data_IF_006677965558
#
_entry.id   IF_006677965558
#
_cell.length_a   1.000
_cell.length_b   1.000
_cell.length_c   1.000
_cell.angle_alpha   90.00
_cell.angle_beta   90.00
_cell.angle_gamma   90.00
#
_symmetry.space_group_name_H-M   'P 1'
#
loop_
_entity.id
_entity.type
_entity.pdbx_description
1 polymer ?
#
# COMPACT_ATOMS: atom_id res chain seq x y z
N UNK A 1 -15.10 17.17 -17.86
CA UNK A 1 -16.27 16.00 -18.39
C UNK A 1 -15.23 14.77 -18.69
N UNK A 2 -15.93 14.06 -18.05
CA UNK A 2 -15.53 12.36 -18.44
C UNK A 2 -16.13 12.38 -19.25
N UNK A 3 -15.09 11.80 -20.44
CA UNK A 3 -15.45 11.22 -21.66
C UNK A 3 -16.43 10.08 -21.40
N UNK A 4 -17.23 10.09 -22.76
CA UNK A 4 -18.81 8.36 -22.11
C UNK A 4 -17.61 7.38 -22.41
N UNK A 5 -18.06 7.01 -21.18
CA UNK A 5 -17.42 5.18 -21.15
C UNK A 5 -17.09 4.42 -22.87
N UNK A 6 -16.12 4.45 -23.19
CA UNK A 6 -15.61 3.32 -24.93
C UNK A 6 -15.90 1.95 -24.50
N UNK A 7 -16.46 1.64 -25.11
CA UNK A 7 -16.40 0.31 -25.52
C UNK A 7 -15.29 -0.22 -26.72
N UNK A 8 -13.58 -0.63 -25.29
CA UNK A 8 -12.35 -0.42 -25.50
C UNK A 8 -11.81 -1.96 -25.32
N UNK A 9 -10.83 -2.62 -26.64
CA UNK A 9 -10.32 -3.66 -26.49
C UNK A 9 -8.26 -3.51 -26.35
N UNK A 10 -7.87 -3.73 -25.28
CA UNK A 10 -6.86 -3.47 -25.22
C UNK A 10 -5.85 -4.86 -25.08
N UNK A 11 -5.08 -4.59 -26.36
CA UNK A 11 -4.58 -6.22 -26.98
C UNK A 11 -2.88 -5.82 -26.46
N UNK A 12 -2.48 -6.16 -26.15
CA UNK A 12 -0.73 -6.34 -25.45
C UNK A 12 -0.19 -7.23 -25.83
N UNK A 13 1.20 -7.34 -26.47
CA UNK A 13 2.14 -8.67 -26.63
C UNK A 13 2.11 -9.51 -25.06
N UNK A 14 2.19 -8.87 -24.05
CA UNK A 14 1.83 -9.74 -22.76
C UNK A 14 0.90 -9.27 -21.69
N UNK A 15 -0.21 -10.48 -21.47
CA UNK A 15 -1.52 -9.92 -20.71
C UNK A 15 -0.89 -10.80 -19.41
N UNK A 16 -0.89 -10.29 -18.37
CA UNK A 16 -0.35 -10.74 -17.00
C UNK A 16 -1.94 -10.43 -16.13
N UNK A 17 -1.63 -11.29 -15.20
CA UNK A 17 -3.31 -11.07 -14.30
C UNK A 17 -2.48 -11.05 -12.72
N UNK A 18 -3.51 -11.03 -12.11
CA UNK A 18 -3.67 -10.18 -10.71
C UNK A 18 -2.67 -11.45 -9.62
N UNK A 19 -2.51 -12.53 -10.00
CA UNK A 19 -1.69 -13.75 -9.68
C UNK A 19 -0.20 -13.69 -10.10
N UNK A 20 0.58 -12.75 -11.16
CA UNK A 20 1.38 -12.36 -11.46
C UNK A 20 1.23 -13.93 -12.32
N UNK A 21 0.46 -14.59 -13.21
CA UNK A 21 0.62 -15.58 -14.54
C UNK A 21 0.52 -14.85 -15.82
N UNK A 22 1.38 -14.96 -16.47
CA UNK A 22 1.06 -14.87 -17.92
C UNK A 22 0.27 -15.52 -18.92
N UNK A 23 -0.77 -14.84 -19.56
CA UNK A 23 -2.12 -15.63 -20.27
C UNK A 23 -1.52 -16.09 -21.61
N UNK A 24 -2.20 -16.72 -22.19
CA UNK A 24 -1.89 -16.99 -23.59
C UNK A 24 -1.25 -16.07 -24.46
N UNK A 25 -0.59 -16.35 -25.52
CA UNK A 25 -0.62 -15.05 -26.49
C UNK A 25 -1.53 -14.65 -26.98
N UNK A 26 -1.98 -13.88 -27.43
CA UNK A 26 -2.77 -13.06 -28.01
C UNK A 26 -4.21 -12.43 -27.75
N UNK A 27 -3.97 -12.55 -25.78
CA UNK A 27 -4.99 -12.73 -24.91
C UNK A 27 -5.26 -10.92 -25.26
N UNK A 28 -6.37 -10.77 -25.07
CA UNK A 28 -6.66 -8.84 -24.65
C UNK A 28 -7.64 -8.79 -23.53
N UNK A 29 -8.06 -7.43 -23.15
CA UNK A 29 -8.85 -6.97 -22.47
C UNK A 29 -10.00 -6.17 -23.05
N UNK A 30 -11.42 -6.46 -22.82
CA UNK A 30 -12.23 -5.54 -22.78
C UNK A 30 -13.04 -5.42 -21.85
N UNK A 31 -13.01 -3.78 -22.02
CA UNK A 31 -13.53 -2.84 -20.94
C UNK A 31 -14.62 -2.20 -21.53
N UNK A 32 -15.75 -2.45 -21.01
CA UNK A 32 -17.04 -1.58 -21.11
C UNK A 32 -17.70 -0.90 -19.84
N UNK A 33 -17.35 0.47 -20.28
CA UNK A 33 -17.76 1.54 -18.99
C UNK A 33 -16.11 1.79 -18.01
N UNK A 34 -16.40 1.36 -16.64
CA UNK A 34 -15.89 1.06 -15.93
C UNK A 34 -15.46 -0.27 -15.42
N UNK A 35 -15.73 -1.36 -15.53
CA UNK A 35 -15.83 -2.34 -15.86
C UNK A 35 -14.71 -3.22 -17.12
N UNK A 36 -14.30 -4.67 -16.43
CA UNK A 36 -13.51 -5.33 -17.01
C UNK A 36 -15.16 -6.15 -17.49
N UNK A 37 -15.17 -6.19 -19.19
CA UNK A 37 -16.43 -7.27 -19.80
C UNK A 37 -16.05 -8.24 -19.81
N UNK A 38 -14.83 -8.56 -20.54
CA UNK A 38 -14.28 -9.61 -20.49
C UNK A 38 -12.86 -10.05 -20.81
N UNK A 39 -12.16 -11.04 -20.73
CA UNK A 39 -10.67 -11.72 -20.60
C UNK A 39 -10.63 -12.61 -21.70
N UNK A 40 -9.82 -12.94 -22.91
CA UNK A 40 -9.78 -13.72 -23.36
C UNK A 40 -8.86 -13.82 -24.30
N UNK A 41 -8.73 -14.56 -26.15
CA UNK A 41 -8.35 -14.37 -27.18
C UNK A 41 -8.45 -12.78 -28.20
N UNK A 42 -8.35 -11.55 -28.80
CA UNK A 42 -8.67 -10.85 -29.25
C UNK A 42 -9.51 -11.22 -30.12
N UNK A 43 -9.54 -12.44 -30.94
CA UNK A 43 -10.85 -13.06 -31.86
C UNK A 43 -11.64 -13.11 -31.25
N UNK A 44 -12.02 -13.44 -29.55
CA UNK A 44 -13.03 -13.97 -29.27
C UNK A 44 -13.80 -12.53 -28.43
N UNK A 45 -13.72 -11.68 -28.38
CA UNK A 45 -13.43 -10.45 -28.02
C UNK A 45 -14.78 -9.41 -28.69
N UNK A 46 -14.66 -10.03 -29.59
CA UNK A 46 -16.09 -9.11 -30.71
C UNK A 46 -14.82 -7.67 -31.24
N UNK A 47 -13.66 -7.74 -31.81
CA UNK A 47 -13.14 -6.94 -32.04
C UNK A 47 -14.21 -5.69 -33.41
N UNK A 48 -14.38 -6.47 -33.95
CA UNK A 48 -15.48 -5.02 -34.77
C UNK A 48 -16.31 -4.63 -34.31
N UNK A 49 -16.74 -4.53 -33.18
CA UNK A 49 -18.19 -4.27 -32.35
C UNK A 49 -17.11 -2.94 -31.34
N UNK A 50 -15.90 -2.65 -31.11
CA UNK A 50 -15.19 -1.91 -29.99
C UNK A 50 -14.02 -1.45 -30.89
N UNK A 51 -13.63 -0.06 -30.12
CA UNK A 51 -11.92 0.45 -30.45
C UNK A 51 -11.33 -0.89 -30.17
N UNK A 52 -10.15 -1.23 -30.97
CA UNK A 52 -9.25 -1.97 -30.34
C UNK A 52 -7.97 -1.27 -30.56
N UNK A 53 -7.10 -0.93 -29.57
CA UNK A 53 -5.66 -0.49 -28.93
C UNK A 53 -5.04 -1.84 -28.89
N UNK A 54 -3.88 -1.49 -29.76
CA UNK A 54 -2.54 -2.47 -29.45
C UNK A 54 -1.97 -1.80 -29.36
N UNK A 55 -1.23 -2.61 -28.10
CA UNK A 55 -0.48 -1.88 -26.72
C UNK A 55 1.11 -3.22 -27.49
N UNK A 56 1.69 -2.56 -28.30
CA UNK A 56 2.78 -3.58 -29.27
C UNK A 56 4.11 -3.32 -28.44
N UNK A 57 5.12 -4.06 -28.10
CA UNK A 57 6.19 -4.40 -27.00
C UNK A 57 5.86 -4.01 -25.78
N UNK A 58 4.71 -4.38 -25.04
CA UNK A 58 3.80 -3.63 -23.78
C UNK A 58 3.60 -4.81 -23.38
N UNK A 59 3.76 -5.22 -21.83
CA UNK A 59 2.69 -6.25 -21.15
C UNK A 59 1.39 -5.06 -20.46
N UNK A 60 0.26 -5.45 -19.87
CA UNK A 60 -0.50 -4.81 -19.60
C UNK A 60 -1.55 -5.80 -18.65
N UNK A 61 -1.61 -5.18 -17.14
CA UNK A 61 -1.85 -5.97 -16.17
C UNK A 61 -2.76 -5.42 -15.16
N UNK A 62 -3.37 -5.44 -14.10
CA UNK A 62 -4.19 -5.04 -13.16
C UNK A 62 -3.13 -3.86 -12.55
N UNK A 63 -4.01 -2.59 -12.45
CA UNK A 63 -3.18 -1.62 -12.06
C UNK A 63 -2.78 -1.69 -10.20
N UNK A 64 -1.81 -1.60 -9.80
CA UNK A 64 -1.14 -1.70 -9.02
C UNK A 64 -1.65 -1.15 -7.45
N UNK A 65 -1.29 -1.92 -6.55
CA UNK A 65 -2.21 -1.86 -4.87
C UNK A 65 -1.09 -1.50 -3.96
N UNK A 66 -1.24 -0.09 -3.74
CA UNK A 66 -0.17 0.27 -2.61
C UNK A 66 -1.01 -0.18 -1.20
N UNK A 67 -0.06 -0.85 -0.42
CA UNK A 67 -0.92 -1.78 1.01
C UNK A 67 -0.71 -0.58 1.76
N UNK A 68 0.21 0.13 2.14
CA UNK A 68 0.79 1.00 2.69
C UNK A 68 1.54 2.39 2.71
N UNK A 69 0.45 3.40 2.31
CA UNK A 69 1.13 5.36 2.13
C UNK A 69 0.85 5.75 2.94
N UNK A 70 0.92 6.78 2.83
CA UNK A 70 0.58 8.36 3.35
C UNK A 70 0.37 9.57 1.94
N UNK A 71 -0.25 10.86 2.82
CA UNK A 71 -0.94 11.35 1.99
C UNK A 71 -0.08 12.33 1.97
N UNK A 72 0.21 13.33 2.94
CA UNK A 72 0.72 14.43 3.21
C UNK A 72 1.86 14.36 3.92
N UNK A 73 3.09 12.96 3.91
CA UNK A 73 3.98 13.28 4.27
C UNK A 73 4.74 13.39 3.07
N UNK A 74 5.74 14.60 2.96
CA UNK A 74 7.03 14.66 1.67
C UNK A 74 8.29 14.24 2.29
N UNK A 75 8.83 13.05 1.64
CA UNK A 75 10.01 12.72 1.99
C UNK A 75 11.00 13.55 1.41
N UNK A 76 11.00 14.43 0.55
CA UNK A 76 11.90 15.74 0.23
C UNK A 76 12.35 16.50 1.40
N UNK A 77 11.50 17.14 2.20
CA UNK A 77 11.41 18.05 3.14
C UNK A 77 12.80 17.60 4.35
N UNK A 78 13.65 18.67 4.89
CA UNK A 78 14.29 18.72 5.62
C UNK A 78 13.68 17.68 6.67
N UNK A 79 12.28 18.16 7.50
CA UNK A 79 11.67 17.68 7.99
C UNK A 79 10.03 16.74 7.91
N UNK A 80 10.25 15.83 7.08
CA UNK A 80 9.05 15.22 6.59
C UNK A 80 8.09 14.70 7.68
N UNK A 81 8.28 14.71 8.81
CA UNK A 81 7.53 14.16 9.57
C UNK A 81 6.50 15.35 10.55
N UNK A 82 7.92 16.27 10.75
CA UNK A 82 7.54 17.32 11.66
C UNK A 82 6.57 18.44 10.71
N UNK A 83 6.56 18.32 9.40
CA UNK A 83 5.73 18.95 8.71
C UNK A 83 4.34 18.62 8.75
N UNK A 84 4.25 17.41 9.88
CA UNK A 84 3.07 16.85 10.49
C UNK A 84 2.35 17.63 11.48
N UNK A 85 3.27 18.54 12.47
CA UNK A 85 3.10 18.61 13.93
C UNK A 85 2.55 20.63 13.70
N UNK A 86 2.64 21.16 13.30
CA UNK A 86 2.45 22.31 12.81
C UNK A 86 2.34 23.36 11.18
N UNK A 87 1.91 22.78 10.55
CA UNK A 87 1.74 22.71 8.51
C UNK A 87 0.30 23.28 8.98
N UNK A 88 0.08 24.31 7.92
CA UNK A 88 -1.26 24.85 7.45
C UNK A 88 -1.95 23.38 6.42
N UNK A 89 -3.21 23.31 7.48
CA UNK A 89 -3.76 22.02 6.55
C UNK A 89 -4.41 22.74 5.16
N UNK A 90 -3.69 24.03 4.28
CA UNK A 90 -4.32 24.21 2.79
C UNK A 90 -3.02 23.71 2.23
N UNK A 91 -1.72 23.91 3.21
CA UNK A 91 -0.46 23.60 2.33
C UNK A 91 -0.20 21.83 2.78
N UNK A 92 -1.13 21.43 3.48
CA UNK A 92 -1.07 19.39 3.66
C UNK A 92 -1.97 19.21 2.45
N UNK A 93 -3.04 19.89 2.48
CA UNK A 93 -3.80 19.75 0.77
C UNK A 93 -3.37 19.77 -0.52
N UNK A 94 -2.78 20.56 -0.80
CA UNK A 94 -1.57 20.87 -1.77
C UNK A 94 -0.47 19.77 -2.14
N UNK A 95 0.24 19.02 -1.29
CA UNK A 95 1.17 18.43 -1.29
C UNK A 95 0.44 17.06 -1.45
N UNK A 96 -0.84 16.41 -0.93
CA UNK A 96 -1.66 15.68 -1.20
C UNK A 96 -2.10 15.38 -2.56
N UNK A 97 -2.96 16.79 -3.23
CA UNK A 97 -3.00 16.81 -4.19
C UNK A 97 -2.03 16.15 -5.11
N UNK A 98 -0.95 16.90 -5.18
CA UNK A 98 0.28 16.44 -5.94
C UNK A 98 1.38 14.66 -5.29
N UNK A 99 0.71 14.42 -4.61
CA UNK A 99 0.90 12.64 -4.09
C UNK A 99 0.15 11.78 -4.99
N UNK A 100 -0.98 12.36 -4.55
CA UNK A 100 -2.18 11.36 -5.22
C UNK A 100 -1.91 11.26 -6.33
N UNK A 101 -1.42 12.43 -6.94
CA UNK A 101 -1.39 12.81 -9.03
C UNK A 101 -0.51 11.78 -9.05
N UNK A 102 0.95 11.75 -8.24
CA UNK A 102 2.28 11.13 -8.73
C UNK A 102 1.80 9.79 -8.45
N UNK A 103 1.25 8.95 -7.31
CA UNK A 103 1.03 7.86 -6.98
C UNK A 103 -0.05 7.06 -8.64
N UNK A 104 -0.72 8.06 -8.88
CA UNK A 104 -1.82 7.69 -10.15
C UNK A 104 -0.54 7.31 -11.18
N UNK A 105 0.03 8.27 -11.49
CA UNK A 105 1.31 8.44 -12.73
C UNK A 105 1.52 7.18 -12.51
N UNK A 106 2.63 7.03 -11.47
CA UNK A 106 3.13 5.51 -11.32
C UNK A 106 2.64 4.37 -11.48
N UNK A 107 1.39 4.31 -11.83
CA UNK A 107 0.51 2.82 -11.94
C UNK A 107 -0.16 2.39 -11.19
N UNK A 108 -0.23 3.15 -9.82
CA UNK A 108 -0.76 2.98 -8.37
C UNK A 108 -2.36 3.43 -8.27
N UNK A 109 -3.38 2.48 -8.64
CA UNK A 109 -4.40 2.40 -8.89
C UNK A 109 -5.48 2.57 -7.69
N UNK A 110 -4.87 1.96 -6.59
CA UNK A 110 -5.81 1.71 -5.36
C UNK A 110 -4.37 2.05 -4.02
N UNK A 111 -4.61 2.70 -3.16
CA UNK A 111 -3.66 2.99 -2.33
C UNK A 111 -4.75 2.60 -0.41
N UNK A 112 -3.75 2.22 0.17
CA UNK A 112 -4.40 2.04 1.60
C UNK A 112 -3.35 3.18 2.50
N UNK A 113 -4.27 4.30 2.90
CA UNK A 113 -3.90 5.44 3.41
C UNK A 113 -3.39 5.28 5.10
N UNK A 114 -2.00 5.02 5.78
CA UNK A 114 -2.20 4.62 7.11
C UNK A 114 -1.62 5.76 7.83
N UNK A 115 -2.74 6.42 8.13
CA UNK A 115 -2.31 7.12 9.14
C UNK A 115 -2.34 8.75 9.35
N UNK A 116 -3.14 9.77 8.36
CA UNK A 116 -3.07 11.08 8.24
C UNK A 116 -3.94 11.57 9.28
N UNK A 117 -3.80 12.80 9.85
CA UNK A 117 -4.29 13.48 10.91
C UNK A 117 -5.51 14.30 9.86
N UNK A 118 -6.29 14.77 11.19
CA UNK A 118 -7.32 16.21 10.83
C UNK A 118 -8.27 15.33 9.48
N UNK A 119 -8.14 14.39 9.45
CA UNK A 119 -9.62 13.67 8.50
C UNK A 119 -8.90 13.95 6.74
N UNK A 120 -7.86 13.99 6.57
CA UNK A 120 -7.57 14.39 5.58
C UNK A 120 -7.68 13.56 4.41
N UNK A 121 -7.15 12.19 4.96
CA UNK A 121 -7.55 11.00 3.79
C UNK A 121 -9.23 10.53 3.66
N UNK A 122 -9.95 10.89 4.72
CA UNK A 122 -11.47 10.96 4.27
C UNK A 122 -11.45 11.97 3.37
N UNK A 123 -10.98 13.30 3.56
CA UNK A 123 -11.60 14.49 2.46
C UNK A 123 -10.49 14.28 1.13
N UNK A 124 -9.44 13.74 0.47
CA UNK A 124 -8.80 13.08 -0.89
C UNK A 124 -9.52 12.02 -1.08
N UNK A 125 -10.56 11.22 -0.35
CA UNK A 125 -11.36 9.99 -0.65
C UNK A 125 -11.96 10.76 -1.41
N UNK A 126 -13.07 11.60 -1.03
CA UNK A 126 -13.97 11.97 -1.51
C UNK A 126 -13.82 12.92 -2.34
N UNK A 127 -12.95 13.61 -2.88
CA UNK A 127 -12.40 14.48 -3.72
C UNK A 127 -11.89 13.70 -5.15
N UNK A 128 -11.24 12.68 -4.57
CA UNK A 128 -10.93 11.61 -5.45
C UNK A 128 -12.39 10.86 -6.04
N UNK A 129 -12.86 10.65 -5.54
CA UNK A 129 -14.34 9.67 -6.04
C UNK A 129 -15.47 11.00 -6.57
N UNK A 130 -15.12 11.96 -5.84
CA UNK A 130 -16.38 13.20 -6.71
C UNK A 130 -15.57 13.96 -8.30
N UNK A 131 -14.12 12.89 -8.71
CA UNK A 131 -13.45 13.64 -9.89
C UNK A 131 -12.75 15.55 -9.36
N UNK A 132 -12.67 15.66 -7.99
CA UNK A 132 -12.13 16.83 -8.05
C UNK A 132 -10.43 16.88 -8.42
N UNK A 133 -10.00 15.69 -7.62
CA UNK A 133 -8.61 14.94 -7.95
C UNK A 133 -8.08 14.41 -8.05
N UNK A 134 -7.20 14.03 -9.00
CA UNK A 134 -7.15 12.67 -9.49
C UNK A 134 -6.22 12.30 -8.80
N UNK A 135 -6.14 11.05 -8.80
CA UNK A 135 -5.33 10.18 -7.63
C UNK A 135 -5.94 8.37 -7.96
N UNK A 136 -5.33 7.51 -6.79
CA UNK A 136 -5.84 6.37 -7.07
C UNK A 136 -6.66 6.02 -5.86
N UNK A 137 -7.92 5.34 -6.22
CA UNK A 137 -8.96 5.25 -4.82
C UNK A 137 -8.19 4.58 -3.76
N UNK A 138 -8.79 5.55 -2.40
CA UNK A 138 -8.07 5.07 -1.30
C UNK A 138 -9.12 4.81 0.04
N UNK A 139 -8.57 3.44 0.23
CA UNK A 139 -8.96 2.61 1.62
C UNK A 139 -7.99 3.57 2.64
N UNK A 140 -9.19 4.32 3.77
CA UNK A 140 -8.45 5.63 4.93
C UNK A 140 -8.89 4.39 6.21
N UNK A 141 -7.61 4.91 7.05
CA UNK A 141 -7.32 4.26 8.00
C UNK A 141 -7.77 5.42 9.37
N UNK A 142 -8.01 6.84 8.71
CA UNK A 142 -7.68 8.16 9.81
C UNK A 142 -6.24 8.57 10.37
N UNK A 143 -6.63 9.16 11.69
CA UNK A 143 -5.62 9.04 12.35
C UNK A 143 -5.28 8.17 13.20
N UNK A 144 -3.87 7.20 13.48
CA UNK A 144 -3.38 5.84 13.80
C UNK A 144 -4.28 6.17 15.57
N UNK A 145 -4.27 5.08 16.07
CA UNK A 145 -4.20 4.66 17.17
C UNK A 145 -3.09 4.45 17.97
N UNK A 146 -2.54 5.26 19.30
CA UNK A 146 -1.13 5.21 19.85
C UNK A 146 -0.82 5.69 20.88
N UNK A 147 -0.14 5.12 21.93
CA UNK A 147 -0.16 6.36 22.94
C UNK A 147 0.59 7.29 22.57
N UNK A 148 0.83 8.47 23.93
CA UNK A 148 0.81 9.60 23.94
C UNK A 148 2.63 10.13 23.72
N UNK A 149 3.01 8.97 24.16
CA UNK A 149 4.52 9.01 24.21
C UNK A 149 4.98 8.44 23.01
N UNK A 150 4.38 7.93 21.84
CA UNK A 150 4.46 7.45 20.59
C UNK A 150 4.91 8.53 19.73
N UNK A 151 6.04 7.81 18.86
CA UNK A 151 6.56 9.00 17.72
C UNK A 151 5.50 9.50 16.46
N UNK A 152 4.01 9.05 17.02
CA UNK A 152 2.69 9.41 15.47
C UNK A 152 1.75 9.73 16.68
N UNK A 153 2.02 10.11 18.01
CA UNK A 153 1.65 10.78 19.27
C UNK A 153 0.51 12.22 18.24
N UNK A 154 1.66 13.33 17.87
CA UNK A 154 1.25 14.55 17.30
C UNK A 154 -0.07 14.00 16.04
N UNK A 155 -0.61 12.96 15.42
CA UNK A 155 -1.21 12.69 14.47
C UNK A 155 -2.66 12.76 15.11
N UNK A 156 -2.56 11.98 16.24
CA UNK A 156 -4.06 11.44 17.09
C UNK A 156 -4.15 11.85 18.86
N UNK A 157 -3.05 12.84 19.15
CA UNK A 157 -3.36 12.95 20.25
C UNK A 157 -3.04 12.16 21.39
N UNK A 158 -2.71 10.90 21.15
CA UNK A 158 -2.35 9.74 22.02
C UNK A 158 -3.88 9.48 22.44
N UNK A 159 -3.84 7.89 22.96
CA UNK A 159 -5.13 7.49 23.38
C UNK A 159 -4.11 6.29 24.80
N UNK A 160 -4.54 6.92 26.05
CA UNK A 160 -3.79 5.87 27.21
C UNK A 160 -4.98 5.61 27.94
N UNK A 161 -3.94 3.99 28.49
CA UNK A 161 -5.34 3.61 29.23
C UNK A 161 -6.67 2.85 28.26
N UNK A 162 -6.98 1.89 28.71
CA UNK A 162 -8.48 1.15 28.28
C UNK A 162 -9.70 1.92 27.48
N UNK A 163 -9.58 2.94 28.46
CA UNK A 163 -10.75 3.56 28.49
C UNK A 163 -10.27 4.73 26.82
N UNK A 164 -8.87 5.18 27.26
CA UNK A 164 -8.75 6.40 26.30
C UNK A 164 -8.91 5.70 24.73
N UNK A 165 -8.21 3.90 24.54
CA UNK A 165 -7.74 3.49 23.26
C UNK A 165 -9.26 3.30 23.02
N UNK A 166 -10.21 2.63 23.34
CA UNK A 166 -11.59 2.49 23.16
C UNK A 166 -12.04 3.45 22.57
N UNK A 167 -12.30 4.65 23.40
CA UNK A 167 -12.99 6.02 22.56
C UNK A 167 -12.05 6.59 21.36
N UNK A 168 -10.84 5.87 21.33
CA UNK A 168 -9.81 6.29 20.00
C UNK A 168 -10.49 5.67 18.56
N UNK A 169 -10.68 4.52 19.53
CA UNK A 169 -11.12 3.16 17.74
C UNK A 169 -12.72 3.61 18.04
N UNK A 170 -13.41 3.60 18.31
CA UNK A 170 -14.75 4.15 18.60
C UNK A 170 -14.97 5.90 17.72
N UNK A 171 -13.75 6.22 17.85
CA UNK A 171 -13.84 7.78 17.21
C UNK A 171 -12.99 7.31 15.17
N UNK A 172 -12.58 6.51 15.57
CA UNK A 172 -12.16 6.01 14.07
C UNK A 172 -13.76 5.71 13.10
N UNK A 173 -14.03 4.31 14.22
CA UNK A 173 -15.41 3.79 13.30
C UNK A 173 -16.31 4.97 12.83
N UNK A 174 -16.68 6.05 13.94
CA UNK A 174 -17.33 6.92 13.58
C UNK A 174 -17.31 8.41 12.75
N UNK A 175 -16.05 8.15 12.59
CA UNK A 175 -15.16 9.05 11.31
C UNK A 175 -15.51 8.27 9.87
N UNK A 176 -15.99 7.12 9.92
CA UNK A 176 -15.99 6.29 8.94
C UNK A 176 -14.34 5.87 8.10
N UNK A 177 -13.48 5.24 9.13
CA UNK A 177 -12.25 4.33 8.49
C UNK A 177 -12.58 3.04 7.90
N UNK A 178 -12.50 2.60 6.90
CA UNK A 178 -12.49 1.75 6.12
C UNK A 178 -10.98 -0.04 6.78
N UNK A 179 -10.19 0.80 7.93
CA UNK A 179 -9.48 -0.16 8.64
C UNK A 179 -8.70 0.79 9.79
N UNK A 180 -8.50 0.11 10.86
CA UNK A 180 -7.99 0.58 12.11
C UNK A 180 -6.13 0.54 12.28
N UNK A 181 -5.53 1.25 11.94
CA UNK A 181 -3.90 1.15 12.17
C UNK A 181 -3.76 1.55 13.74
N UNK A 182 -3.01 0.58 14.55
CA UNK A 182 -2.68 0.58 15.90
C UNK A 182 -0.90 0.44 15.91
N UNK A 183 -0.86 1.33 16.50
CA UNK A 183 1.07 1.39 16.27
C UNK A 183 1.52 1.25 17.97
N UNK A 184 1.94 -0.20 18.04
CA UNK A 184 2.55 -0.98 19.17
C UNK A 184 3.71 -0.82 19.69
N UNK A 185 4.37 -0.64 18.14
CA UNK A 185 5.91 -0.45 18.58
C UNK A 185 6.18 1.28 18.62
N UNK A 186 7.74 1.68 18.56
CA UNK A 186 8.21 2.56 18.24
C UNK A 186 9.16 2.78 16.55
N UNK A 187 9.23 3.83 16.38
CA UNK A 187 9.96 3.53 14.65
C UNK A 187 10.97 3.70 14.70
N UNK A 188 12.15 2.96 13.81
CA UNK A 188 13.23 2.96 13.26
C UNK A 188 14.19 4.77 13.51
N UNK A 189 12.75 5.51 12.85
CA UNK A 189 13.50 6.89 12.78
C UNK A 189 13.43 7.80 14.24
N UNK A 190 12.46 7.43 15.16
CA UNK A 190 11.91 7.29 16.11
C UNK A 190 13.44 7.83 17.16
N UNK A 191 13.42 8.58 18.08
CA UNK A 191 14.68 8.93 19.28
C UNK A 191 14.25 8.20 20.20
N UNK A 192 15.34 7.52 20.33
CA UNK A 192 15.68 6.10 21.62
C UNK A 192 15.69 5.02 20.75
N UNK A 193 15.75 3.39 21.34
CA UNK A 193 15.98 2.40 21.03
C UNK A 193 14.59 1.44 20.85
N UNK A 194 13.43 2.26 20.41
CA UNK A 194 11.95 1.85 21.23
C UNK A 194 11.47 1.15 19.94
N UNK A 195 12.22 0.59 18.94
CA UNK A 195 11.19 0.13 17.26
C UNK A 195 10.98 -1.66 17.82
N UNK A 196 11.32 -2.35 18.69
CA UNK A 196 10.86 -3.58 19.88
C UNK A 196 10.05 -3.26 20.76
N UNK A 197 10.13 -2.18 21.21
CA UNK A 197 9.96 -1.93 22.56
C UNK A 197 8.49 -1.92 22.48
N UNK A 198 7.13 -3.05 23.04
CA UNK A 198 5.89 -2.78 23.30
C UNK A 198 5.68 -1.61 23.63
N UNK A 199 4.64 -0.37 23.09
CA UNK A 199 4.32 1.07 24.07
C UNK A 199 2.67 0.90 24.46
N UNK A 200 2.21 -0.46 24.37
CA UNK A 200 0.87 -0.27 25.05
C UNK A 200 1.09 -1.91 25.92
N UNK A 201 0.08 -1.88 26.81
CA UNK A 201 0.17 -2.89 27.91
C UNK A 201 -0.67 -3.96 26.90
N UNK A 202 -1.04 -5.32 27.26
CA UNK A 202 -1.58 -6.44 27.09
C UNK A 202 -2.72 -5.98 27.34
N UNK A 203 -3.44 -4.83 28.20
CA UNK A 203 -4.87 -4.56 28.35
C UNK A 203 -5.82 -3.31 26.79
N UNK A 204 -4.56 -2.58 26.98
CA UNK A 204 -4.70 -1.71 26.01
C UNK A 204 -4.93 -2.12 24.63
N UNK A 205 -4.17 -3.09 24.20
CA UNK A 205 -3.98 -4.12 22.91
C UNK A 205 -4.96 -4.58 22.64
N UNK A 206 -5.63 -5.65 23.95
CA UNK A 206 -6.74 -6.32 23.66
C UNK A 206 -7.79 -5.48 23.73
N UNK A 207 -7.94 -4.43 24.15
CA UNK A 207 -9.58 -3.45 24.27
C UNK A 207 -9.08 -3.02 22.61
N UNK A 208 -8.39 -2.60 21.97
CA UNK A 208 -8.13 -2.01 20.75
C UNK A 208 -8.95 -3.37 19.26
N UNK A 209 -8.13 -4.28 19.76
CA UNK A 209 -8.74 -5.32 18.86
C UNK A 209 -9.29 -5.93 18.79
N UNK A 210 -9.93 -6.09 20.32
CA UNK A 210 -11.89 -6.22 20.59
C UNK A 210 -12.65 -5.04 20.13
N UNK A 211 -12.69 -3.68 20.16
CA UNK A 211 -13.81 -3.07 19.89
C UNK A 211 -13.77 -2.57 18.22
N UNK A 212 -12.57 -2.64 17.64
CA UNK A 212 -12.34 -2.77 15.78
C UNK A 212 -13.07 -4.37 15.58
N UNK A 213 -13.11 -5.28 16.00
CA UNK A 213 -13.59 -6.88 15.80
C UNK A 213 -15.25 -6.44 16.38
N UNK A 214 -15.76 -6.03 16.87
CA UNK A 214 -16.82 -5.95 17.37
C UNK A 214 -17.43 -4.74 16.32
N UNK A 215 -17.23 -3.85 15.63
CA UNK A 215 -17.16 -2.86 14.34
C UNK A 215 -16.48 -3.54 12.71
N UNK A 216 -16.21 -4.48 12.85
CA UNK A 216 -16.14 -5.64 11.61
C UNK A 216 -14.69 -4.40 11.18
N UNK A 217 -13.88 -4.11 11.57
CA UNK A 217 -12.84 -3.44 11.06
C UNK A 217 -11.91 -3.86 11.13
N UNK A 218 -11.40 -4.12 9.88
CA UNK A 218 -9.65 -4.99 10.33
C UNK A 218 -8.74 -3.67 10.54
N UNK A 219 -7.18 -4.61 11.51
CA UNK A 219 -6.60 -4.09 12.11
C UNK A 219 -5.08 -4.05 11.10
N UNK A 220 -4.62 -3.20 11.07
CA UNK A 220 -3.04 -3.15 10.72
C UNK A 220 -2.19 -2.62 12.05
N UNK A 221 -1.59 -3.66 12.16
CA UNK A 221 -0.44 -3.31 13.51
C UNK A 221 1.11 -2.57 12.55
N UNK A 222 0.99 -1.51 13.19
CA UNK A 222 2.32 -0.85 12.81
C UNK A 222 3.63 -1.32 14.05
N UNK A 223 4.28 -2.42 13.47
CA UNK A 223 5.34 -2.87 14.20
C UNK A 223 6.41 -3.21 13.92
N UNK A 224 7.60 -2.95 14.51
CA UNK A 224 8.64 -4.21 13.63
C UNK A 224 9.10 -4.83 14.58
N UNK A 225 8.42 -5.27 15.29
CA UNK A 225 9.08 -6.59 16.18
C UNK A 225 9.07 -6.69 17.74
N UNK A 226 9.66 -7.41 18.39
CA UNK A 226 9.08 -7.50 19.77
C UNK A 226 8.05 -8.55 20.23
N UNK A 227 7.57 -8.58 21.11
CA UNK A 227 6.47 -9.47 22.42
C UNK A 227 5.03 -9.74 22.04
N UNK A 228 4.73 -8.25 21.41
CA UNK A 228 3.58 -7.96 20.93
C UNK A 228 3.29 -8.74 19.65
N UNK A 229 3.55 -8.63 18.96
CA UNK A 229 3.24 -9.76 17.61
C UNK A 229 2.86 -10.37 17.62
N UNK A 230 2.99 -11.66 18.74
CA UNK A 230 2.20 -12.98 18.96
C UNK A 230 1.03 -12.71 19.56
N UNK A 231 0.74 -11.28 20.84
CA UNK A 231 -0.33 -11.20 21.29
C UNK A 231 -1.41 -10.08 19.75
N UNK A 232 -0.77 -9.10 19.39
CA UNK A 232 -1.80 -8.97 18.26
C UNK A 232 -2.11 -10.24 17.27
N UNK A 233 -1.26 -11.15 16.94
CA UNK A 233 -2.07 -12.35 16.02
C UNK A 233 -3.25 -13.18 16.22
N UNK A 234 -2.89 -13.19 17.79
CA UNK A 234 -3.73 -14.49 18.65
C UNK A 234 -5.04 -13.28 19.02
N UNK A 235 -4.93 -12.29 18.65
CA UNK A 235 -6.19 -11.08 18.65
C UNK A 235 -7.09 -10.70 17.55
N UNK A 236 -6.43 -11.52 16.66
CA UNK A 236 -6.88 -10.73 15.07
C UNK A 236 -6.25 -9.80 14.44
N UNK A 237 -5.01 -9.40 14.48
CA UNK A 237 -4.41 -8.39 13.69
C UNK A 237 -4.57 -8.99 12.36
N UNK A 238 -4.93 -8.14 11.41
CA UNK A 238 -5.35 -8.51 9.72
C UNK A 238 -3.68 -8.34 8.92
N UNK A 239 -2.99 -7.39 9.03
CA UNK A 239 -1.59 -6.92 8.83
C UNK A 239 -0.65 -6.62 9.73
N UNK A 240 0.62 -6.72 9.19
CA UNK A 240 1.69 -6.33 10.32
C UNK A 240 2.44 -5.17 9.01
N UNK A 241 2.36 -4.25 9.82
CA UNK A 241 3.65 -2.91 9.00
C UNK A 241 5.04 -3.14 9.21
N UNK A 242 5.69 -2.88 8.13
CA UNK A 242 7.17 -2.85 7.86
C UNK A 242 7.63 -4.00 8.49
N UNK A 243 7.75 -4.53 9.47
CA UNK A 243 8.07 -5.54 9.67
C UNK A 243 10.08 -5.81 9.89
N UNK A 244 11.01 -4.94 10.78
CA UNK A 244 12.11 -4.49 10.38
C UNK A 244 13.21 -5.08 11.09
N UNK A 245 12.17 -6.14 12.39
CA UNK A 245 12.75 -6.55 13.15
C UNK A 245 12.38 -8.06 13.46
N UNK A 246 11.25 -8.22 12.42
CA UNK A 246 10.48 -9.58 12.84
C UNK A 246 11.70 -10.61 12.36
N UNK A 247 12.06 -11.62 13.47
CA UNK A 247 12.70 -12.81 13.52
C UNK A 247 11.67 -14.11 13.24
N UNK A 248 12.06 -15.07 13.47
CA UNK A 248 11.41 -16.24 12.89
C UNK A 248 10.08 -16.63 13.45
N UNK A 249 10.27 -16.53 14.72
CA UNK A 249 9.35 -16.88 15.42
C UNK A 249 7.95 -16.02 15.50
N UNK A 250 8.13 -14.34 14.79
CA UNK A 250 7.53 -13.53 14.55
C UNK A 250 6.87 -14.02 13.14
N UNK A 251 7.48 -14.02 12.49
CA UNK A 251 6.90 -14.54 11.13
C UNK A 251 6.06 -15.94 11.01
N UNK A 252 6.31 -16.88 11.23
CA UNK A 252 5.97 -18.32 11.67
C UNK A 252 4.26 -18.05 12.44
N UNK A 253 4.50 -16.65 13.48
CA UNK A 253 2.97 -16.55 14.49
C UNK A 253 2.35 -16.05 13.04
N UNK A 254 2.93 -15.07 12.43
CA UNK A 254 1.86 -14.19 11.28
C UNK A 254 1.41 -15.00 10.57
N UNK A 255 2.04 -16.24 10.18
CA UNK A 255 1.21 -16.89 9.22
C UNK A 255 0.44 -17.87 9.70
N UNK A 256 0.83 -18.63 11.15
CA UNK A 256 -0.40 -19.57 11.74
C UNK A 256 -1.40 -18.87 12.16
N UNK A 257 -1.68 -17.83 11.86
CA UNK A 257 -3.06 -16.52 12.16
C UNK A 257 -3.36 -16.38 10.89
N UNK A 258 -3.22 -16.38 9.88
CA UNK A 258 -3.26 -16.03 8.54
C UNK A 258 -3.06 -14.69 8.47
N UNK A 259 -2.45 -13.80 9.48
CA UNK A 259 -1.94 -12.60 9.09
C UNK A 259 -1.19 -12.28 7.95
N UNK A 260 -0.84 -11.02 7.24
CA UNK A 260 -0.51 -10.39 5.92
C UNK A 260 1.07 -9.52 6.58
N UNK A 261 2.14 -9.98 5.72
CA UNK A 261 2.98 -9.06 6.43
C UNK A 261 3.33 -7.86 5.27
N UNK A 262 3.58 -6.76 5.54
CA UNK A 262 3.38 -5.79 4.52
C UNK A 262 4.91 -5.16 4.66
N UNK A 263 5.36 -4.96 3.71
CA UNK A 263 6.87 -4.79 3.40
C UNK A 263 6.88 -3.63 3.13
N UNK A 264 7.77 -2.30 3.13
CA UNK A 264 8.26 -1.25 2.97
C UNK A 264 9.12 -0.65 2.40
N UNK A 265 9.92 -1.32 2.01
CA UNK A 265 11.48 -1.66 1.36
C UNK A 265 12.05 -0.63 1.09
N UNK A 266 11.23 0.11 0.28
CA UNK A 266 12.14 1.23 -0.33
C UNK A 266 12.77 2.62 0.68
N UNK A 267 11.64 2.13 1.36
CA UNK A 267 11.88 3.16 2.88
C UNK A 267 12.95 2.60 3.23
N UNK A 268 13.34 1.92 3.73
CA UNK A 268 14.72 1.23 4.56
C UNK A 268 16.29 0.94 3.83
N UNK A 269 15.66 1.15 2.18
CA UNK A 269 16.97 0.55 1.47
C UNK A 269 17.53 1.61 0.96
N UNK A 270 16.43 2.52 0.39
CA UNK A 270 17.48 3.95 -0.30
C UNK A 270 17.59 4.94 0.30
N UNK A 271 18.60 5.64 -0.51
CA UNK A 271 19.53 7.06 0.29
C UNK A 271 18.18 8.29 0.77
N UNK A 272 17.07 8.32 0.23
CA UNK A 272 16.08 9.71 0.46
C UNK A 272 14.54 8.86 1.40
N UNK A 273 15.19 7.64 2.07
CA UNK A 273 14.22 6.96 2.78
C UNK A 273 14.73 7.37 4.27
N UNK A 274 14.51 6.71 5.03
CA UNK A 274 14.91 6.98 6.78
C UNK A 274 16.28 7.68 6.44
N UNK A 275 17.08 7.02 5.91
CA UNK A 275 18.68 7.60 6.02
C UNK A 275 18.70 8.90 5.85
N UNK A 276 17.81 9.50 4.87
CA UNK A 276 17.66 11.29 4.74
C UNK A 276 16.92 11.84 5.95
N UNK A 277 15.97 11.45 6.43
CA UNK A 277 14.58 11.75 6.71
C UNK A 277 15.04 11.55 8.60
N UNK A 278 16.14 10.47 9.05
CA UNK A 278 16.32 9.92 10.40
C UNK A 278 18.21 10.59 10.33
N UNK A 279 18.73 11.75 9.42
CA UNK A 279 20.14 11.88 9.47
C UNK A 279 20.84 12.36 10.73
N UNK A 280 19.72 13.58 11.19
CA UNK A 280 20.08 13.89 12.41
C UNK A 280 20.12 13.77 13.70
N UNK A 281 18.85 12.48 13.50
CA UNK A 281 18.55 12.22 15.07
C UNK A 281 19.58 10.34 15.51
N UNK A 282 20.11 10.68 16.66
CA UNK A 282 20.95 10.13 17.13
C UNK A 282 20.71 8.87 16.83
N UNK A 283 21.72 7.76 16.75
CA UNK A 283 21.30 6.54 16.74
C UNK A 283 20.81 5.76 15.73
N UNK A 284 20.18 6.57 14.62
CA UNK A 284 18.65 6.34 13.34
C UNK A 284 19.87 5.56 12.25
N UNK A 285 21.25 6.04 12.19
CA UNK A 285 22.49 4.77 11.23
C UNK A 285 22.19 3.57 11.93
N UNK A 286 22.67 3.60 13.29
CA UNK A 286 22.85 1.80 13.53
C UNK A 286 21.83 1.55 13.54
N UNK A 287 20.40 1.51 13.72
CA UNK A 287 19.13 0.79 13.84
C UNK A 287 18.68 0.68 12.46
N UNK A 288 18.99 1.53 11.50
CA UNK A 288 18.56 1.15 10.18
C UNK A 288 19.63 0.32 9.61
N UNK A 289 20.86 0.37 9.62
CA UNK A 289 21.92 -0.49 9.47
C UNK A 289 21.72 -2.24 10.00
N UNK A 290 21.25 -2.68 10.94
CA UNK A 290 20.93 -3.49 11.81
C UNK A 290 18.99 -3.79 10.96
N UNK A 291 17.99 -3.32 10.82
CA UNK A 291 16.76 -3.20 10.52
C UNK A 291 16.99 -3.73 8.57
N UNK A 292 18.32 -3.49 7.97
CA UNK A 292 18.35 -3.77 7.09
C UNK A 292 18.75 -5.35 6.35
N UNK A 293 19.76 -5.43 7.74
CA UNK A 293 20.50 -6.61 7.82
C UNK A 293 18.99 -7.87 8.19
N UNK A 294 18.61 -7.53 9.19
CA UNK A 294 17.43 -8.27 9.48
C UNK A 294 15.87 -8.48 8.29
N UNK A 295 15.56 -7.25 7.84
CA UNK A 295 15.31 -7.42 6.25
C UNK A 295 15.68 -8.60 5.59
N UNK A 296 16.64 -8.69 5.33
CA UNK A 296 17.69 -9.15 4.36
C UNK A 296 17.55 -11.06 4.81
N UNK A 297 16.85 -11.35 5.65
CA UNK A 297 16.73 -12.75 6.30
C UNK A 297 15.43 -12.51 6.83
N UNK A 298 14.85 -11.31 6.96
CA UNK A 298 13.20 -11.86 7.21
C UNK A 298 12.12 -12.02 5.74
N UNK A 299 12.75 -11.79 4.47
CA UNK A 299 11.96 -11.78 3.70
C UNK A 299 12.35 -13.01 3.03
N UNK A 300 13.56 -13.57 2.95
CA UNK A 300 13.35 -15.08 2.29
C UNK A 300 12.21 -16.13 3.10
N UNK A 301 12.58 -16.06 4.38
CA UNK A 301 11.95 -16.43 5.56
C UNK A 301 10.86 -16.29 5.39
N UNK A 302 9.81 -15.49 5.12
CA UNK A 302 8.55 -15.03 4.71
C UNK A 302 8.10 -16.01 3.69
N UNK A 303 8.83 -15.92 2.75
CA UNK A 303 9.17 -16.35 1.26
C UNK A 303 8.75 -17.92 1.08
N UNK A 304 9.89 -18.82 2.46
CA UNK A 304 10.19 -19.86 2.46
C UNK A 304 8.70 -20.31 3.17
N UNK A 305 8.10 -19.70 4.06
CA UNK A 305 7.13 -20.89 5.08
C UNK A 305 5.43 -20.17 4.56
N UNK A 306 5.52 -19.77 3.48
CA UNK A 306 4.24 -19.30 2.82
C UNK A 306 3.49 -18.31 3.70
N UNK A 307 3.78 -17.53 4.08
CA UNK A 307 3.19 -16.41 4.74
C UNK A 307 2.82 -15.40 3.99
N UNK A 308 1.54 -14.61 4.01
CA UNK A 308 1.04 -13.70 2.86
C UNK A 308 1.93 -12.30 3.04
N UNK A 309 2.37 -11.88 1.69
CA UNK A 309 3.05 -10.82 1.57
C UNK A 309 2.68 -9.81 0.46
N UNK A 310 2.39 -8.50 0.99
CA UNK A 310 2.21 -7.66 0.14
C UNK A 310 2.92 -6.16 0.30
N UNK A 311 3.23 -5.60 -0.35
CA UNK A 311 4.01 -4.20 -0.66
C UNK A 311 3.52 -3.16 -0.67
N UNK A 312 4.49 -1.81 -0.33
CA UNK A 312 3.86 -0.64 0.32
C UNK A 312 5.04 0.26 0.43
N UNK A 313 4.78 1.87 0.09
CA UNK A 313 5.82 2.59 -0.21
C UNK A 313 6.21 3.28 0.81
N UNK A 314 5.39 3.42 1.81
CA UNK A 314 5.11 4.23 3.22
C UNK A 314 5.09 5.70 2.94
N UNK A 315 6.27 6.73 2.59
CA UNK A 315 5.72 7.76 1.96
C UNK A 315 6.88 8.42 1.04
N UNK A 316 7.16 6.92 0.29
CA UNK A 316 8.43 7.26 -0.84
C UNK A 316 7.29 7.08 -2.27
N UNK A 317 6.66 8.40 -2.41
CA UNK A 317 5.29 8.46 -3.57
C UNK A 317 5.98 8.31 -4.65
N UNK A 318 5.11 7.43 -5.98
CA UNK A 318 5.41 6.83 -6.79
C UNK A 318 6.64 5.55 -6.65
N UNK A 319 7.30 5.66 -5.61
CA UNK A 319 8.37 4.82 -6.26
C UNK A 319 7.58 2.79 -5.48
N UNK A 320 6.64 2.40 -5.76
CA UNK A 320 6.25 1.04 -5.46
C UNK A 320 6.63 0.05 -6.07
N UNK A 321 7.15 0.71 -7.76
CA UNK A 321 8.08 0.15 -8.51
C UNK A 321 9.39 -0.82 -7.62
N UNK A 322 9.97 0.02 -7.06
CA UNK A 322 11.34 0.03 -6.36
C UNK A 322 11.29 -1.06 -4.75
N UNK A 323 9.73 -1.21 -4.06
CA UNK A 323 9.63 -1.84 -3.53
C UNK A 323 9.51 -3.50 -4.20
N UNK A 324 8.99 -3.54 -5.55
CA UNK A 324 9.10 -4.10 -6.13
C UNK A 324 10.56 -5.09 -6.54
N UNK A 325 11.10 -4.48 -6.80
CA UNK A 325 12.75 -4.55 -7.42
C UNK A 325 13.61 -5.02 -5.93
N UNK A 326 13.22 -4.42 -5.14
CA UNK A 326 14.15 -4.68 -4.01
C UNK A 326 13.64 -6.05 -3.19
N UNK A 327 12.06 -6.27 -3.89
CA UNK A 327 11.34 -7.81 -3.11
C UNK A 327 12.27 -8.56 -3.93
N UNK A 328 12.36 -8.43 -5.04
CA UNK A 328 13.08 -9.30 -5.76
C UNK A 328 14.43 -9.84 -5.59
N UNK A 329 15.07 -8.42 -5.01
CA UNK A 329 16.71 -8.69 -4.77
C UNK A 329 16.87 -9.46 -3.94
N UNK A 330 15.83 -9.54 -2.99
CA UNK A 330 15.73 -10.16 -1.51
C UNK A 330 14.87 -11.71 -1.73
N UNK A 331 14.69 -12.31 -3.23
CA UNK A 331 14.92 -13.77 -3.00
C UNK A 331 13.35 -14.04 -3.32
N UNK A 332 12.62 -13.17 -3.57
CA UNK A 332 11.03 -13.10 -4.97
C UNK A 332 10.75 -13.36 -6.10
N UNK A 333 10.12 -14.04 -6.91
CA UNK A 333 10.60 -14.02 -8.01
C UNK A 333 9.41 -12.81 -8.33
N UNK A 334 9.95 -12.08 -9.69
CA UNK A 334 9.37 -11.32 -10.63
C UNK A 334 7.43 -11.70 -10.24
N UNK A 335 6.98 -13.15 -10.54
CA UNK A 335 5.98 -13.16 -10.68
C UNK A 335 5.38 -13.27 -9.33
N UNK A 336 6.06 -13.22 -7.73
CA UNK A 336 5.60 -13.12 -6.36
C UNK A 336 5.34 -11.54 -6.26
N UNK A 337 6.42 -10.75 -6.78
CA UNK A 337 6.81 -9.29 -6.57
C UNK A 337 5.20 -8.61 -7.27
N UNK A 338 4.58 -9.39 -8.66
CA UNK A 338 3.84 -8.76 -9.28
C UNK A 338 2.27 -9.13 -8.54
N UNK A 339 2.36 -10.33 -8.24
CA UNK A 339 0.80 -10.97 -7.21
C UNK A 339 0.73 -9.73 -5.87
N UNK A 340 2.25 -9.33 -5.35
CA UNK A 340 2.06 -9.04 -4.08
C UNK A 340 1.74 -7.49 -4.10
N UNK A 341 1.82 -6.74 -5.45
CA UNK A 341 1.00 -5.26 -5.51
C UNK A 341 -0.02 -5.35 -6.76
N UNK A 342 -1.04 -6.85 -6.73
CA UNK A 342 -2.04 -6.92 -7.50
C UNK A 342 -2.89 -7.75 -6.55
N UNK A 343 -3.46 -9.40 -6.93
CA UNK A 343 -4.38 -10.34 -6.37
C UNK A 343 -4.22 -10.13 -5.02
N UNK A 344 -2.92 -10.30 -4.65
CA UNK A 344 -3.01 -10.45 -3.21
C UNK A 344 -2.92 -9.19 -2.56
N UNK A 345 -2.69 -8.23 -2.84
CA UNK A 345 -3.20 -6.90 -2.20
C UNK A 345 -4.51 -6.87 -1.94
N UNK A 346 -4.97 -6.94 -3.50
CA UNK A 346 -6.41 -6.75 -3.04
C UNK A 346 -7.17 -7.87 -1.96
N UNK A 347 -6.62 -9.11 -1.87
CA UNK A 347 -6.68 -9.95 -0.72
C UNK A 347 -6.52 -9.90 0.56
N UNK A 348 -5.45 -9.13 0.89
CA UNK A 348 -4.99 -8.28 1.70
C UNK A 348 -6.25 -7.48 2.41
N UNK A 349 -6.46 -6.48 1.39
CA UNK A 349 -7.21 -5.50 1.44
C UNK A 349 -9.09 -6.04 1.78
N UNK A 350 -8.89 -6.62 1.49
CA UNK A 350 -10.58 -7.47 1.22
C UNK A 350 -11.30 -6.46 0.19
N UNK A 351 -10.53 -6.22 -1.16
CA UNK A 351 -11.05 -5.81 -2.48
C UNK A 351 -10.53 -6.56 -3.16
N UNK A 352 -10.71 -8.19 -3.30
CA UNK A 352 -10.57 -8.97 -4.52
C UNK A 352 -11.71 -9.54 -5.40
N UNK A 353 -12.71 -8.31 -5.12
CA UNK A 353 -14.40 -8.76 -5.71
C UNK A 353 -14.35 -7.26 -6.29
N UNK A 354 -13.35 -6.20 -6.07
CA UNK A 354 -13.49 -4.93 -6.57
C UNK A 354 -12.54 -5.02 -7.39
N UNK A 355 -11.57 -5.17 -7.25
CA UNK A 355 -9.95 -4.78 -8.18
C UNK A 355 -9.11 -5.82 -8.18
N UNK A 356 -7.46 -5.60 -8.64
CA UNK A 356 -6.35 -6.77 -8.31
C UNK A 356 -6.31 -7.13 -9.27
N UNK A 357 -7.22 -7.62 -9.85
CA UNK A 357 -7.33 -8.94 -11.25
C UNK A 357 -8.00 -8.53 -12.18
N UNK A 358 -7.79 -9.46 -13.73
CA UNK A 358 -8.15 -9.55 -14.93
C UNK A 358 -9.56 -10.70 -14.80
N UNK A 359 -10.47 -9.81 -14.28
CA UNK A 359 -11.44 -10.90 -14.36
C UNK A 359 -12.80 -9.98 -14.48
N UNK A 360 -14.27 -10.58 -15.11
CA UNK A 360 -15.23 -10.17 -15.55
C UNK A 360 -15.78 -9.24 -14.36
N UNK A 361 -16.43 -7.85 -14.04
CA UNK A 361 -17.16 -7.09 -13.70
C UNK A 361 -16.22 -6.56 -12.53
N UNK A 362 -14.94 -6.99 -12.60
CA UNK A 362 -13.88 -6.66 -11.89
C UNK A 362 -13.62 -4.56 -12.45
N UNK A 363 -13.10 -3.49 -11.31
CA UNK A 363 -13.01 -2.36 -11.76
C UNK A 363 -11.78 -2.68 -13.09
N UNK A 364 -12.53 -1.71 -13.92
CA UNK A 364 -11.29 -1.34 -15.16
C UNK A 364 -9.81 -0.82 -14.96
N UNK A 365 -9.40 -1.18 -13.52
CA UNK A 365 -8.02 -0.55 -12.98
C UNK A 365 -6.74 -1.16 -13.82
N UNK A 366 -6.25 -0.35 -14.87
CA UNK A 366 -4.69 -1.21 -15.50
C UNK A 366 -4.01 -0.27 -15.86
N UNK A 367 -3.08 -1.38 -16.09
CA UNK A 367 -1.30 -0.29 -15.89
C UNK A 367 -0.84 -1.13 -17.41
N UNK A 368 -0.03 -0.67 -17.89
CA UNK A 368 0.42 -0.86 -19.08
C UNK A 368 2.31 -0.49 -19.28
N UNK A 369 3.06 -1.54 -19.53
CA UNK A 369 4.46 -1.13 -19.42
C UNK A 369 4.79 -1.68 -20.63
N UNK A 370 5.96 -0.41 -20.38
CA UNK A 370 7.28 -1.19 -21.67
C UNK A 370 7.78 -2.41 -21.62
N UNK A 371 7.56 -3.37 -22.43
CA UNK A 371 8.72 -4.80 -22.12
C UNK A 371 7.50 -5.74 -21.17
N UNK A 372 8.43 -6.63 -20.74
CA UNK A 372 7.83 -7.45 -20.15
C UNK A 372 8.31 -7.90 -18.72
N UNK A 373 7.69 -7.44 -17.50
CA UNK A 373 7.83 -7.17 -16.24
C UNK A 373 8.46 -8.62 -15.20
N UNK A 374 7.74 -9.83 -15.94
CA UNK A 374 8.39 -10.96 -15.52
C UNK A 374 9.58 -11.20 -15.88
N UNK A 375 10.36 -10.85 -16.68
CA UNK A 375 11.50 -11.32 -17.50
C UNK A 375 12.35 -9.74 -16.57
N UNK A 376 11.89 -8.72 -16.70
CA UNK A 376 12.78 -7.58 -15.55
C UNK A 376 11.88 -7.06 -15.41
N UNK A 377 11.84 -6.84 -13.85
CA UNK A 377 10.86 -6.14 -12.69
C UNK A 377 11.08 -4.77 -12.52
N UNK A 378 12.05 -4.17 -13.17
CA UNK A 378 12.49 -2.62 -13.34
C UNK A 378 11.64 -1.82 -14.36
N UNK A 379 11.02 -3.16 -15.23
CA UNK A 379 9.68 -1.89 -16.14
C UNK A 379 8.84 -1.59 -15.54
N UNK A 380 8.76 -2.31 -14.40
CA UNK A 380 7.12 -1.41 -13.78
C UNK A 380 7.49 0.10 -13.05
N UNK A 381 8.64 0.45 -13.33
CA UNK A 381 9.21 1.86 -12.59
C UNK A 381 8.87 2.72 -13.78
N UNK A 382 8.40 2.47 -14.81
CA UNK A 382 8.17 3.23 -16.12
C UNK A 382 6.49 3.08 -16.79
N UNK A 383 5.64 3.02 -16.46
CA UNK A 383 4.30 2.74 -16.69
C UNK A 383 3.92 4.05 -17.97
N UNK A 384 3.58 2.99 -19.01
CA UNK A 384 3.25 3.66 -20.59
C UNK A 384 1.62 4.10 -20.63
N UNK A 385 0.82 3.74 -20.00
CA UNK A 385 -0.58 3.78 -20.04
C UNK A 385 -1.32 3.36 -18.68
N UNK A 386 -2.00 4.26 -17.85
CA UNK A 386 -2.89 4.15 -16.72
C UNK A 386 -4.21 4.13 -17.08
N UNK A 387 -4.93 3.34 -17.38
CA UNK A 387 -6.26 3.06 -16.81
C UNK A 387 -6.79 3.00 -15.39
N UNK A 388 -7.67 3.83 -15.20
CA UNK A 388 -8.31 4.02 -13.97
C UNK A 388 -10.03 4.25 -14.52
N UNK A 389 -10.83 3.21 -13.41
CA UNK A 389 -12.02 2.77 -14.28
C UNK A 389 -12.53 3.18 -15.48
N UNK A 390 -11.65 2.16 -16.00
CA UNK A 390 -11.87 2.05 -17.62
C UNK A 390 -11.48 3.33 -18.49
N UNK A 391 -10.87 4.40 -17.89
CA UNK A 391 -10.54 5.84 -18.47
C UNK A 391 -8.63 5.85 -18.48
N UNK A 392 -8.32 6.20 -19.41
CA UNK A 392 -7.19 6.44 -19.10
C UNK A 392 -6.52 7.21 -18.53
N UNK A 393 -5.94 8.18 -17.76
CA UNK A 393 -5.75 8.89 -16.60
C UNK A 393 -4.75 9.87 -17.52
N UNK A 394 -4.92 11.11 -17.62
CA UNK A 394 -3.86 12.16 -18.29
C UNK A 394 -3.28 12.11 -17.11
N UNK A 395 -1.63 11.83 -16.98
CA UNK A 395 -0.57 12.02 -16.31
C UNK A 395 0.35 12.59 -16.96
N UNK A 396 0.10 14.34 -16.58
CA UNK A 396 1.39 14.96 -17.14
C UNK A 396 2.50 15.34 -16.43
N UNK A 397 2.28 14.50 -15.10
CA UNK A 397 3.24 14.30 -13.53
C UNK A 397 4.63 13.77 -14.03
N UNK A 398 5.80 13.87 -14.24
CA UNK A 398 7.06 13.23 -13.77
C UNK A 398 7.00 13.02 -12.37
N UNK A 399 7.48 11.63 -12.82
CA UNK A 399 7.27 10.44 -11.92
C UNK A 399 8.73 10.81 -11.07
N UNK A 400 9.31 10.47 -9.83
CA UNK A 400 10.46 10.89 -9.27
C UNK A 400 11.77 9.93 -9.71
#
# INVERSE_FOLDING_TARGET
MRNSPRDLILAPDWLIDGDGSLLPAGSAVRLKGTKIEAVGSLSALDPDSADVQQLKGQSLMPGLIDCHGYLSVDPNRPDPMGGMHGEDLVERAWITARHLAINLASGVTTMRVMGEGHGLDYQARQAVNIGLLQGPSLVCSGAPVCPSHSHQAARSGGADGVDGVRKAVRKRVAEGADWLKLVVTGGVNAPGERATTCLYDDEEVSVALREAKTAGLPVAVAAHGGVAIAMCARLGARTFEHCAFFDEDAIETAASHDATLVFTLARFFRPDGIELSGRDVPGVRARLDRAREHLRAAVPKALSCGVSVVLGTDNMHGLLADDARLFVELGATPKTAIAALTGKAARALGLEHITGNLRQSLQADLVAFSGNPLTNIVTLSRPTAVYFAGTLAKTNILIP
#
